data_IF_183981129401
#
_entry.id   IF_183981129401
#
_cell.length_a   1.000
_cell.length_b   1.000
_cell.length_c   1.000
_cell.angle_alpha   90.00
_cell.angle_beta   90.00
_cell.angle_gamma   90.00
#
_symmetry.space_group_name_H-M   'P 1'
#
loop_
_entity.id
_entity.type
_entity.pdbx_description
1 polymer ?
#
# COMPACT_ATOMS: atom_id res chain seq x y z
N UNK A 1 -5.53 20.43 -71.25
CA UNK A 1 -4.36 21.16 -70.17
C UNK A 1 -5.39 21.22 -69.20
N UNK A 2 -6.02 20.27 -68.52
CA UNK A 2 -7.50 20.17 -67.26
C UNK A 2 -7.09 21.38 -66.03
N UNK A 3 -8.22 22.40 -66.07
CA UNK A 3 -8.80 23.00 -64.82
C UNK A 3 -8.64 22.34 -63.75
N UNK A 4 -9.33 20.46 -63.47
CA UNK A 4 -9.18 19.81 -62.76
C UNK A 4 -7.41 19.46 -62.01
N UNK A 5 -6.46 19.37 -63.07
CA UNK A 5 -4.97 19.49 -62.10
C UNK A 5 -4.82 20.24 -62.02
N UNK A 6 -4.85 21.42 -61.80
CA UNK A 6 -4.76 22.74 -61.15
C UNK A 6 -5.35 23.03 -60.14
N UNK A 7 -6.43 22.44 -60.03
CA UNK A 7 -7.28 22.55 -58.62
C UNK A 7 -6.88 21.45 -57.76
N UNK A 8 -6.01 20.09 -58.14
CA UNK A 8 -5.21 19.13 -57.35
C UNK A 8 -4.13 19.55 -56.85
N UNK A 9 -3.52 20.05 -57.65
CA UNK A 9 -2.12 20.85 -57.49
C UNK A 9 -2.33 22.03 -55.90
N UNK A 10 -3.33 22.82 -56.32
CA UNK A 10 -3.91 23.67 -55.12
C UNK A 10 -4.09 23.27 -54.19
N UNK A 11 -4.53 22.13 -53.55
CA UNK A 11 -4.75 21.70 -52.63
C UNK A 11 -3.76 20.45 -51.48
N UNK A 12 -2.84 20.26 -52.62
CA UNK A 12 -1.51 19.42 -52.36
C UNK A 12 -0.56 20.50 -51.33
N UNK A 13 -0.69 21.99 -51.50
CA UNK A 13 0.33 23.11 -50.81
C UNK A 13 -0.40 23.81 -49.67
N UNK A 14 -1.42 23.29 -49.74
CA UNK A 14 -2.37 23.49 -48.52
C UNK A 14 -1.87 23.23 -47.15
N UNK A 15 -1.63 21.68 -47.36
CA UNK A 15 -1.35 20.70 -45.95
C UNK A 15 -0.52 21.11 -45.28
N UNK A 16 0.05 22.11 -45.27
CA UNK A 16 1.28 22.02 -44.63
C UNK A 16 1.45 23.66 -43.86
N UNK A 17 0.26 24.10 -43.54
CA UNK A 17 0.59 25.35 -42.23
C UNK A 17 1.33 24.87 -41.64
N UNK A 18 2.54 25.83 -41.44
CA UNK A 18 3.00 25.64 -39.99
C UNK A 18 2.20 26.54 -39.10
N UNK A 19 0.95 26.22 -38.54
CA UNK A 19 0.29 26.62 -37.71
C UNK A 19 0.94 26.06 -36.77
N UNK A 20 1.33 27.56 -35.41
CA UNK A 20 2.25 26.73 -34.66
C UNK A 20 1.35 26.29 -33.62
N UNK A 21 1.64 25.45 -32.78
CA UNK A 21 1.51 24.33 -32.38
C UNK A 21 0.07 25.25 -31.18
N UNK A 22 -1.04 24.30 -31.55
CA UNK A 22 -2.29 25.20 -30.79
C UNK A 22 -1.68 25.83 -29.21
N UNK A 23 -2.08 26.57 -29.04
CA UNK A 23 -1.67 27.57 -27.69
C UNK A 23 -1.66 26.67 -26.55
N UNK A 24 -1.19 26.75 -25.58
CA UNK A 24 -1.59 25.86 -24.65
C UNK A 24 -2.65 26.52 -23.34
N UNK A 25 -4.15 26.10 -24.18
CA UNK A 25 -5.27 26.60 -23.14
C UNK A 25 -5.02 26.39 -22.05
N UNK A 26 -5.17 27.43 -20.95
CA UNK A 26 -5.63 27.03 -19.87
C UNK A 26 -6.47 26.05 -19.59
N UNK A 27 -6.37 25.32 -18.67
CA UNK A 27 -7.05 24.51 -18.03
C UNK A 27 -8.68 25.14 -17.61
N UNK A 28 -9.69 24.00 -18.13
CA UNK A 28 -10.80 24.82 -17.90
C UNK A 28 -11.89 23.66 -16.85
N UNK A 29 -13.00 24.00 -16.07
CA UNK A 29 -13.64 22.54 -15.79
C UNK A 29 -13.47 21.69 -17.12
N UNK A 30 -14.35 20.40 -16.37
CA UNK A 30 -14.81 19.16 -17.59
C UNK A 30 -15.76 19.24 -17.14
N UNK A 31 -16.98 18.40 -18.60
CA UNK A 31 -18.14 18.50 -18.37
C UNK A 31 -18.67 17.04 -19.03
N UNK A 32 -19.20 16.17 -17.96
CA UNK A 32 -19.55 15.12 -18.75
C UNK A 32 -20.32 15.25 -19.81
N UNK A 33 -20.27 14.50 -21.04
CA UNK A 33 -20.93 14.51 -22.45
C UNK A 33 -20.86 13.10 -22.73
N UNK A 34 -21.92 12.59 -21.97
CA UNK A 34 -22.13 11.36 -22.42
C UNK A 34 -21.03 10.14 -22.05
N UNK A 35 -20.39 9.79 -22.47
CA UNK A 35 -18.87 8.87 -21.82
C UNK A 35 -17.65 9.62 -22.31
N UNK A 36 -17.56 11.13 -22.66
CA UNK A 36 -16.70 11.67 -23.08
C UNK A 36 -16.74 12.76 -21.50
N UNK A 37 -15.06 13.66 -21.58
CA UNK A 37 -14.97 14.90 -21.12
C UNK A 37 -14.91 15.86 -22.02
N UNK A 38 -15.55 16.78 -21.72
CA UNK A 38 -15.35 18.03 -22.63
C UNK A 38 -14.84 19.33 -21.62
N UNK A 39 -14.30 20.12 -22.44
CA UNK A 39 -13.41 21.33 -21.81
C UNK A 39 -14.92 22.63 -22.20
N UNK A 40 -14.76 23.65 -21.87
CA UNK A 40 -15.18 25.11 -21.74
C UNK A 40 -14.93 25.62 -23.69
N UNK A 41 -13.80 25.03 -24.08
CA UNK A 41 -13.70 25.15 -25.59
C UNK A 41 -14.16 24.55 -26.75
N UNK A 42 -15.32 23.41 -25.88
CA UNK A 42 -15.64 22.42 -26.82
C UNK A 42 -14.82 21.20 -27.20
N UNK A 43 -13.73 20.79 -26.63
CA UNK A 43 -12.92 19.74 -26.86
C UNK A 43 -13.13 18.61 -26.52
N UNK A 44 -13.02 17.26 -26.57
CA UNK A 44 -13.58 16.40 -25.89
C UNK A 44 -11.41 16.10 -25.21
N UNK A 45 -11.49 15.75 -23.97
CA UNK A 45 -10.50 15.77 -23.30
C UNK A 45 -9.65 14.39 -22.87
N UNK A 46 -9.07 13.89 -23.30
CA UNK A 46 -8.40 12.22 -22.85
C UNK A 46 -7.10 12.65 -22.65
N UNK A 47 -6.81 11.76 -21.05
CA UNK A 47 -6.44 11.61 -19.81
C UNK A 47 -5.31 11.10 -20.52
N UNK A 48 -3.74 11.19 -20.65
CA UNK A 48 -2.64 10.55 -20.55
C UNK A 48 -2.21 10.56 -19.24
N UNK A 49 -1.74 10.13 -18.25
CA UNK A 49 -0.99 10.35 -16.62
C UNK A 49 -0.51 9.69 -16.10
N UNK A 50 -0.21 9.91 -15.04
CA UNK A 50 0.07 8.87 -14.21
C UNK A 50 -0.22 8.82 -12.32
N UNK A 51 0.25 7.84 -11.60
CA UNK A 51 -0.04 7.92 -10.22
C UNK A 51 0.56 8.47 -9.48
N UNK A 52 0.27 9.39 -8.59
CA UNK A 52 1.48 10.29 -7.85
C UNK A 52 1.01 9.93 -6.54
N UNK A 53 1.52 9.78 -5.61
CA UNK A 53 2.47 8.14 -6.04
C UNK A 53 2.37 7.94 -4.48
N UNK A 54 2.94 5.97 -4.76
CA UNK A 54 3.14 5.47 -3.59
C UNK A 54 3.38 5.34 -2.60
N UNK A 55 4.44 6.83 -2.64
CA UNK A 55 5.15 7.37 -0.97
C UNK A 55 3.90 7.66 -0.46
N UNK A 56 3.18 8.00 -0.50
CA UNK A 56 1.42 8.49 0.31
C UNK A 56 1.34 7.08 1.10
N UNK A 57 1.45 6.28 0.98
CA UNK A 57 0.58 4.98 1.24
C UNK A 57 1.37 4.79 2.83
N UNK A 58 2.89 5.50 3.14
CA UNK A 58 3.37 5.14 4.51
C UNK A 58 3.40 6.82 4.88
N UNK A 59 3.08 7.30 6.44
CA UNK A 59 3.28 8.03 6.68
C UNK A 59 4.45 8.59 7.08
N UNK A 60 4.53 10.09 6.81
CA UNK A 60 6.26 10.56 6.71
C UNK A 60 6.58 9.90 7.83
N UNK A 61 6.04 10.45 9.06
CA UNK A 61 6.70 10.41 10.44
C UNK A 61 5.49 9.95 11.29
N UNK A 62 5.33 9.35 12.28
CA UNK A 62 4.45 8.99 13.73
C UNK A 62 5.19 9.05 14.66
N UNK A 63 4.17 10.08 15.55
CA UNK A 63 4.60 10.43 16.89
C UNK A 63 5.78 11.40 16.89
N UNK A 64 6.17 12.34 15.84
CA UNK A 64 7.52 12.72 15.22
C UNK A 64 8.61 12.24 15.32
N UNK A 65 8.82 10.92 14.90
CA UNK A 65 9.62 10.24 14.38
C UNK A 65 9.52 9.81 13.24
N UNK A 66 10.37 10.22 12.24
CA UNK A 66 10.76 10.01 10.93
C UNK A 66 9.95 8.04 10.21
N UNK A 67 9.19 7.59 9.70
CA UNK A 67 9.42 6.75 9.16
C UNK A 67 10.36 6.17 8.25
N UNK A 68 11.27 5.34 8.32
CA UNK A 68 12.75 4.41 7.72
C UNK A 68 12.25 3.15 7.50
N UNK A 69 13.40 2.25 6.63
CA UNK A 69 13.38 0.74 6.66
C UNK A 69 13.28 0.25 7.66
N UNK A 70 14.02 0.29 8.84
CA UNK A 70 13.94 0.06 9.84
C UNK A 70 12.53 0.45 11.28
N UNK A 71 11.77 0.85 10.43
CA UNK A 71 10.77 1.33 10.87
C UNK A 71 9.72 0.09 11.03
N UNK A 72 9.70 -0.73 9.57
CA UNK A 72 8.79 -1.08 9.13
C UNK A 72 9.07 -2.94 10.40
N UNK A 73 10.17 -3.60 10.75
CA UNK A 73 9.93 -4.34 11.99
C UNK A 73 9.47 -3.89 13.70
N UNK A 74 9.18 -2.81 13.54
CA UNK A 74 8.59 -1.75 15.07
C UNK A 74 6.86 -1.97 14.25
N UNK A 75 6.30 -2.58 16.03
CA UNK A 75 5.20 -2.25 15.91
C UNK A 75 3.75 -1.23 15.67
N UNK A 76 4.06 -0.17 15.00
CA UNK A 76 3.56 1.23 14.66
C UNK A 76 2.05 0.94 15.04
N UNK A 77 1.82 1.20 16.17
CA UNK A 77 0.52 1.34 16.83
C UNK A 77 0.36 2.71 17.47
N UNK A 78 1.47 3.66 17.67
CA UNK A 78 1.39 4.40 18.40
C UNK A 78 1.83 5.68 18.10
N UNK A 79 1.26 6.56 18.38
CA UNK A 79 1.63 8.37 17.68
C UNK A 79 0.39 8.93 16.66
N UNK A 80 0.44 9.78 16.78
CA UNK A 80 0.05 11.39 15.61
C UNK A 80 0.97 10.68 14.31
N UNK A 81 0.23 10.30 13.22
CA UNK A 81 0.91 9.98 11.90
C UNK A 81 0.62 11.29 11.15
N UNK A 82 1.58 11.70 10.53
CA UNK A 82 1.35 12.68 9.83
C UNK A 82 2.18 12.82 8.23
N UNK A 83 1.33 13.35 7.32
CA UNK A 83 1.47 12.63 5.80
C UNK A 83 1.82 13.96 5.14
N UNK A 84 2.90 15.21 5.47
CA UNK A 84 2.88 16.26 5.75
C UNK A 84 4.15 16.10 4.74
N UNK A 85 4.65 16.79 3.41
CA UNK A 85 5.38 16.27 2.83
C UNK A 85 5.50 15.27 1.56
N UNK A 86 4.44 14.69 1.54
CA UNK A 86 4.08 13.39 0.66
C UNK A 86 2.86 13.78 -0.39
N UNK A 87 3.28 13.30 -1.25
CA UNK A 87 4.31 12.25 -2.05
C UNK A 87 5.53 13.56 -2.69
N UNK A 88 5.35 14.55 -2.34
CA UNK A 88 6.84 15.63 -2.38
C UNK A 88 7.02 16.30 -1.39
N UNK A 89 8.68 16.38 -0.72
CA UNK A 89 9.87 15.61 -1.69
C UNK A 89 9.58 14.08 -1.30
N UNK A 90 8.38 13.79 -0.29
CA UNK A 90 8.28 12.20 0.23
C UNK A 90 9.76 11.94 1.45
N UNK A 91 9.89 10.57 1.71
CA UNK A 91 10.64 9.95 2.75
C UNK A 91 11.77 10.77 3.05
N UNK A 92 11.98 11.91 2.76
CA UNK A 92 13.55 12.47 2.76
C UNK A 92 14.56 12.81 4.47
N UNK A 93 13.79 12.44 5.61
CA UNK A 93 14.20 11.78 6.64
C UNK A 93 14.34 13.31 7.15
N UNK A 94 13.38 14.43 7.22
CA UNK A 94 13.64 15.67 7.29
C UNK A 94 12.11 16.21 7.55
N UNK A 95 11.82 17.01 8.06
CA UNK A 95 10.16 18.21 8.16
C UNK A 95 10.43 19.09 6.94
N UNK A 96 9.25 19.29 6.53
CA UNK A 96 9.60 20.45 5.52
C UNK A 96 8.52 21.38 5.35
N UNK A 97 8.59 22.83 5.02
CA UNK A 97 7.64 23.46 5.40
C UNK A 97 6.96 23.04 3.67
N UNK A 98 5.28 23.77 3.93
CA UNK A 98 4.15 24.25 2.44
C UNK A 98 5.40 24.78 1.55
N UNK A 99 6.40 26.07 1.57
CA UNK A 99 6.74 26.25 0.16
C UNK A 99 7.98 25.65 -0.04
N UNK A 100 8.38 24.41 0.67
CA UNK A 100 9.07 23.80 -0.22
C UNK A 100 8.42 22.81 -0.44
N UNK A 101 7.75 21.97 0.09
CA UNK A 101 6.33 21.42 -1.00
C UNK A 101 5.65 21.59 -2.25
N UNK A 102 5.47 22.81 -2.21
CA UNK A 102 5.11 23.88 -3.45
C UNK A 102 6.26 23.65 -4.33
N UNK A 103 7.74 24.07 -4.18
CA UNK A 103 8.86 24.23 -5.09
C UNK A 103 8.96 22.28 -5.06
N UNK A 104 8.71 21.97 -4.56
CA UNK A 104 9.01 20.03 -5.30
C UNK A 104 7.89 19.96 -6.08
N UNK A 105 6.66 20.12 -5.45
CA UNK A 105 5.52 19.45 -6.50
C UNK A 105 6.03 20.30 -8.26
N UNK A 106 6.49 21.98 -7.75
CA UNK A 106 6.18 22.52 -9.31
C UNK A 106 7.59 21.70 -10.23
N UNK A 107 8.06 21.36 -9.35
CA UNK A 107 9.52 20.92 -9.96
C UNK A 107 9.42 19.12 -11.18
N UNK A 108 8.94 18.74 -10.20
CA UNK A 108 8.02 17.24 -10.87
C UNK A 108 7.23 17.30 -11.76
N UNK A 109 5.97 18.36 -11.54
CA UNK A 109 4.92 18.57 -12.47
C UNK A 109 5.11 18.99 -13.55
N UNK A 110 6.35 19.89 -13.46
CA UNK A 110 7.52 20.27 -14.84
C UNK A 110 7.72 18.82 -15.36
N UNK A 111 8.53 18.17 -15.09
CA UNK A 111 8.72 16.91 -15.91
C UNK A 111 8.04 16.68 -16.03
N UNK A 112 6.69 16.31 -15.55
CA UNK A 112 5.30 15.58 -16.30
C UNK A 112 4.89 15.87 -17.54
N UNK A 113 4.90 17.74 -17.40
CA UNK A 113 4.47 18.09 -18.54
C UNK A 113 5.32 17.88 -19.76
N UNK A 114 6.52 18.20 -19.17
CA UNK A 114 7.78 17.83 -20.53
C UNK A 114 7.65 16.33 -20.86
N UNK A 115 7.41 15.21 -20.39
CA UNK A 115 7.12 14.29 -21.28
C UNK A 115 5.45 14.03 -21.17
N UNK A 116 5.07 14.77 -21.69
CA UNK A 116 4.21 14.90 -22.47
C UNK A 116 2.52 14.77 -21.53
N UNK A 117 2.39 14.17 -20.31
CA UNK A 117 1.14 14.10 -19.56
C UNK A 117 0.15 15.20 -19.15
N UNK A 118 -1.13 14.92 -19.05
CA UNK A 118 -2.21 16.28 -18.80
C UNK A 118 -2.70 15.99 -18.09
N UNK A 119 -2.60 14.76 -16.83
CA UNK A 119 -3.45 14.25 -15.96
C UNK A 119 -2.57 13.64 -14.64
N UNK A 120 -2.72 13.65 -13.59
CA UNK A 120 -2.03 13.13 -13.01
C UNK A 120 -3.30 12.35 -11.89
N UNK A 121 -3.21 10.85 -11.58
CA UNK A 121 -4.19 10.57 -10.00
C UNK A 121 -3.35 10.71 -9.04
N UNK A 122 -3.62 11.82 -7.80
CA UNK A 122 -3.12 12.28 -6.78
C UNK A 122 -3.67 11.55 -6.04
N UNK A 123 -3.06 10.58 -5.25
CA UNK A 123 -3.26 9.60 -3.88
C UNK A 123 -3.32 10.72 -2.94
N UNK A 124 -4.37 10.69 -2.18
CA UNK A 124 -4.23 11.17 -0.67
C UNK A 124 -4.91 10.20 -0.02
N UNK A 125 -5.08 10.12 1.83
CA UNK A 125 -5.39 8.88 2.36
C UNK A 125 -6.37 9.58 3.49
N UNK A 126 -7.51 8.67 3.97
CA UNK A 126 -8.16 9.64 4.71
C UNK A 126 -7.53 9.36 6.89
N UNK A 127 -6.33 8.71 6.80
CA UNK A 127 -5.49 9.18 7.75
C UNK A 127 -4.59 10.41 7.39
N UNK A 128 -4.31 10.59 6.68
CA UNK A 128 -3.84 12.15 6.30
C UNK A 128 -4.82 13.22 6.86
N UNK A 129 -6.30 13.19 6.19
CA UNK A 129 -6.73 14.25 5.93
C UNK A 129 -7.22 14.11 7.77
N UNK A 130 -7.55 13.01 8.11
CA UNK A 130 -8.66 13.27 9.57
C UNK A 130 -7.43 12.20 10.93
N UNK A 131 -6.37 12.24 10.93
CA UNK A 131 -5.20 11.95 11.72
C UNK A 131 -6.13 10.96 13.03
N UNK A 132 -6.49 11.41 13.95
CA UNK A 132 -7.17 11.26 15.33
C UNK A 132 -7.77 11.10 15.52
N UNK A 133 -9.33 11.47 14.91
CA UNK A 133 -10.20 11.38 15.58
C UNK A 133 -11.24 12.28 14.20
N UNK A 134 -12.65 11.81 14.52
CA UNK A 134 -13.35 12.10 13.34
C UNK A 134 -13.86 13.51 14.08
N UNK A 135 -13.48 14.73 12.80
CA UNK A 135 -13.86 16.03 13.25
C UNK A 135 -12.46 16.53 13.32
N UNK A 136 -11.47 15.98 13.19
CA UNK A 136 -10.30 16.95 13.26
C UNK A 136 -8.93 16.32 12.57
N UNK A 137 -9.48 17.73 11.65
CA UNK A 137 -7.91 17.72 10.21
C UNK A 137 -7.33 17.93 10.35
N UNK A 138 -5.92 17.65 9.61
CA UNK A 138 -4.92 17.89 9.48
C UNK A 138 -4.75 19.15 8.27
N UNK A 139 -5.12 20.05 8.51
CA UNK A 139 -5.18 21.60 7.90
C UNK A 139 -3.65 21.78 7.22
N UNK A 140 -2.41 21.33 7.74
CA UNK A 140 -1.63 21.66 7.05
C UNK A 140 -1.06 20.54 6.24
N UNK A 141 -1.43 19.31 6.11
CA UNK A 141 -1.42 18.15 5.02
C UNK A 141 -3.11 19.09 3.73
N UNK A 142 -3.93 19.41 4.35
CA UNK A 142 -5.02 20.02 3.30
C UNK A 142 -4.48 21.07 2.95
N UNK A 143 -3.85 21.82 3.14
CA UNK A 143 -3.15 22.97 2.43
C UNK A 143 -1.89 22.79 1.44
N UNK A 144 -1.11 21.68 1.76
CA UNK A 144 0.01 21.10 1.12
C UNK A 144 -0.60 20.44 -0.47
N UNK A 145 -1.88 19.66 0.02
CA UNK A 145 -2.63 19.08 -1.34
C UNK A 145 -3.41 20.13 -2.24
N UNK A 146 -4.06 21.51 -1.55
CA UNK A 146 -4.06 22.76 -2.41
C UNK A 146 -2.39 23.01 -3.50
N UNK A 147 -1.75 23.34 -2.61
CA UNK A 147 -0.55 23.91 -3.14
C UNK A 147 -0.24 22.84 -4.35
N UNK A 148 -0.23 21.49 -4.08
CA UNK A 148 0.13 20.51 -4.84
C UNK A 148 -0.89 20.54 -6.47
N UNK A 149 -2.00 21.19 -6.02
CA UNK A 149 -3.23 20.72 -6.97
C UNK A 149 -3.38 22.10 -7.90
N UNK A 150 -2.83 23.00 -7.42
CA UNK A 150 -2.02 24.76 -8.03
C UNK A 150 -0.75 24.33 -8.61
N UNK A 151 -0.05 24.06 -8.14
CA UNK A 151 1.58 23.23 -8.96
C UNK A 151 0.71 22.91 -10.63
N UNK A 152 0.03 21.85 -10.15
CA UNK A 152 -0.41 21.04 -11.48
C UNK A 152 -1.12 21.53 -12.32
N UNK A 153 -2.01 22.82 -11.93
CA UNK A 153 -2.52 23.30 -12.87
C UNK A 153 -1.71 24.84 -13.79
N UNK A 154 -0.83 25.06 -13.00
CA UNK A 154 0.61 25.89 -13.55
C UNK A 154 0.85 25.17 -14.81
N UNK A 155 1.02 23.68 -14.84
CA UNK A 155 1.62 23.55 -15.93
C UNK A 155 0.68 22.49 -16.81
N UNK A 156 -0.72 23.08 -16.52
CA UNK A 156 -1.76 22.44 -17.41
C UNK A 156 -1.84 20.74 -17.54
N UNK A 157 -1.66 20.38 -16.39
CA UNK A 157 -1.66 19.06 -15.72
C UNK A 157 -3.55 19.07 -14.98
N UNK A 158 -4.41 18.21 -15.32
CA UNK A 158 -5.76 17.68 -14.36
C UNK A 158 -5.24 17.26 -13.26
N UNK A 159 -5.79 17.23 -12.28
CA UNK A 159 -5.63 16.47 -10.75
C UNK A 159 -6.90 15.54 -10.43
N UNK A 160 -6.61 14.08 -10.80
CA UNK A 160 -7.68 13.54 -10.24
C UNK A 160 -6.97 13.28 -8.65
N UNK A 161 -8.18 14.03 -7.81
CA UNK A 161 -7.79 13.29 -6.13
C UNK A 161 -8.37 11.86 -6.30
N UNK A 162 -7.41 11.18 -5.46
CA UNK A 162 -7.60 10.01 -5.11
C UNK A 162 -8.01 9.39 -3.29
N UNK A 163 -8.93 9.29 -2.75
CA UNK A 163 -8.86 8.76 -1.19
C UNK A 163 -8.71 6.95 -1.38
N UNK A 164 -7.23 7.49 -1.33
CA UNK A 164 -6.29 5.58 -1.42
C UNK A 164 -6.76 5.25 -0.59
N UNK A 165 -6.43 3.88 -0.61
CA UNK A 165 -6.30 2.51 0.39
C UNK A 165 -6.20 1.57 -0.16
N UNK A 166 -5.22 0.41 0.35
CA UNK A 166 -5.03 -0.83 0.20
C UNK A 166 -4.99 -1.52 1.94
N UNK A 167 -5.62 -2.65 1.86
CA UNK A 167 -6.17 -3.42 2.69
C UNK A 167 -6.65 -2.69 3.56
N UNK A 168 -7.49 -1.04 3.96
CA UNK A 168 -8.27 -0.83 4.27
C UNK A 168 -7.32 0.69 5.44
N UNK A 169 -6.55 0.00 6.60
CA UNK A 169 -5.68 0.79 7.29
C UNK A 169 -4.24 0.26 7.55
N UNK A 170 -3.45 1.40 7.93
CA UNK A 170 -2.05 0.32 8.12
C UNK A 170 -2.50 -0.35 9.81
N UNK A 171 -3.46 -0.13 10.39
CA UNK A 171 -3.87 -0.71 11.81
C UNK A 171 -4.36 -2.32 11.60
N UNK A 172 -4.34 -2.67 10.32
CA UNK A 172 -4.68 -3.68 9.97
C UNK A 172 -3.22 -4.53 9.83
N UNK A 173 -2.45 -5.65 10.67
CA UNK A 173 -1.30 -5.89 10.18
C UNK A 173 -1.33 -7.55 10.40
N UNK A 174 -0.72 -7.87 10.05
CA UNK A 174 -0.05 -9.83 9.66
C UNK A 174 1.10 -9.75 10.16
N UNK A 175 1.72 -10.14 11.06
CA UNK A 175 3.23 -10.55 11.37
C UNK A 175 3.29 -11.75 10.61
N UNK A 176 4.54 -11.62 10.35
CA UNK A 176 5.56 -12.84 9.74
C UNK A 176 7.15 -12.71 10.02
N UNK A 177 7.18 -14.00 9.77
CA UNK A 177 8.52 -14.75 10.25
C UNK A 177 9.34 -14.86 8.95
N UNK A 178 10.31 -13.93 8.21
CA UNK A 178 11.29 -14.31 7.11
C UNK A 178 11.81 -15.35 6.83
N UNK A 179 12.68 -15.81 7.83
CA UNK A 179 13.43 -16.79 8.09
C UNK A 179 12.86 -17.83 9.22
N UNK A 180 11.93 -18.22 9.07
CA UNK A 180 11.30 -19.60 9.80
C UNK A 180 12.40 -20.99 10.20
N UNK A 181 12.51 -21.47 11.74
CA UNK A 181 13.01 -21.96 11.79
C UNK A 181 12.81 -23.09 12.88
N UNK A 182 13.43 -24.34 13.39
CA UNK A 182 12.87 -25.51 13.83
C UNK A 182 13.87 -25.80 14.44
N UNK A 183 14.40 -26.53 15.39
CA UNK A 183 15.25 -27.15 16.28
C UNK A 183 15.39 -28.88 15.89
N UNK A 184 16.56 -29.24 15.96
CA UNK A 184 16.76 -30.62 15.34
C UNK A 184 17.74 -31.28 15.93
N UNK A 185 18.07 -32.08 16.86
CA UNK A 185 16.37 -32.40 17.61
C UNK A 185 16.22 -31.30 18.86
N UNK A 186 14.66 -31.46 19.31
CA UNK A 186 14.17 -30.36 19.77
C UNK A 186 15.05 -30.17 20.90
N UNK A 187 15.60 -28.80 21.35
CA UNK A 187 15.80 -28.49 22.89
C UNK A 187 17.81 -28.44 22.47
N UNK A 188 18.27 -28.52 21.01
CA UNK A 188 19.35 -28.64 21.23
C UNK A 188 19.85 -27.17 20.72
N UNK A 189 19.46 -26.33 20.70
CA UNK A 189 19.86 -24.89 19.99
C UNK A 189 20.33 -24.97 18.15
N UNK A 190 20.14 -26.46 17.55
CA UNK A 190 20.83 -27.04 16.29
C UNK A 190 19.35 -26.21 14.96
N UNK A 191 19.79 -24.84 14.56
CA UNK A 191 18.42 -24.47 14.39
C UNK A 191 17.85 -25.17 12.66
N UNK A 192 17.51 -25.30 12.37
CA UNK A 192 17.19 -25.67 11.11
C UNK A 192 16.24 -25.09 10.17
N UNK A 193 16.85 -24.80 9.35
CA UNK A 193 15.87 -23.77 8.51
C UNK A 193 15.29 -24.14 7.11
N UNK A 194 13.76 -24.85 7.46
CA UNK A 194 12.75 -25.53 6.22
C UNK A 194 12.46 -24.70 4.92
N UNK A 195 12.80 -25.43 4.10
CA UNK A 195 13.05 -25.26 2.19
C UNK A 195 11.44 -24.19 1.92
N UNK A 196 12.01 -23.12 1.63
CA UNK A 196 10.94 -22.17 1.25
C UNK A 196 9.90 -22.68 0.34
N UNK A 197 8.65 -22.53 0.84
CA UNK A 197 7.41 -23.44 -0.31
C UNK A 197 6.83 -24.61 0.73
N UNK A 198 7.81 -24.99 1.38
CA UNK A 198 7.40 -25.65 2.23
C UNK A 198 6.23 -25.91 2.56
N UNK A 199 5.50 -27.15 2.95
CA UNK A 199 4.42 -26.77 4.58
C UNK A 199 5.26 -26.68 5.78
N UNK A 200 6.08 -26.61 6.00
CA UNK A 200 6.74 -26.68 7.33
C UNK A 200 7.29 -25.33 7.78
N UNK A 201 7.88 -24.69 6.48
CA UNK A 201 8.02 -23.23 6.24
C UNK A 201 7.19 -22.25 6.07
N UNK A 202 6.24 -22.43 5.69
CA UNK A 202 4.74 -21.69 5.40
C UNK A 202 3.90 -21.72 6.80
N UNK A 203 4.27 -22.90 7.36
CA UNK A 203 3.19 -23.08 8.98
C UNK A 203 3.99 -22.08 9.62
N UNK A 204 5.39 -22.34 9.96
CA UNK A 204 6.24 -21.94 10.97
C UNK A 204 6.63 -20.44 10.30
N UNK A 205 6.27 -19.31 9.00
CA UNK A 205 6.15 -18.21 9.20
C UNK A 205 5.22 -17.60 9.44
N UNK A 206 3.93 -18.56 9.89
CA UNK A 206 2.87 -17.70 10.59
C UNK A 206 2.84 -17.69 11.96
N UNK A 207 4.35 -17.92 12.96
CA UNK A 207 4.16 -17.90 13.82
C UNK A 207 5.65 -17.50 14.19
N UNK A 208 5.37 -16.61 15.69
CA UNK A 208 6.76 -16.16 16.45
C UNK A 208 7.92 -16.54 16.20
N UNK A 209 9.13 -15.80 16.26
CA UNK A 209 9.16 -14.42 16.39
C UNK A 209 9.09 -14.24 15.04
N UNK A 210 7.93 -12.93 14.95
CA UNK A 210 7.76 -12.60 14.21
C UNK A 210 9.02 -10.94 13.44
N UNK A 211 9.61 -11.09 12.34
CA UNK A 211 10.76 -10.73 12.33
C UNK A 211 10.00 -9.10 11.33
N UNK A 212 8.89 -9.38 10.47
CA UNK A 212 8.72 -8.47 9.81
C UNK A 212 6.56 -8.61 10.10
N UNK A 213 5.92 -7.51 8.74
CA UNK A 213 4.60 -7.68 9.20
C UNK A 213 4.01 -7.03 7.54
N UNK A 214 2.79 -7.44 7.17
CA UNK A 214 2.12 -6.93 5.81
C UNK A 214 0.96 -6.35 6.94
N UNK A 215 0.90 -5.00 6.03
CA UNK A 215 0.08 -3.53 6.68
C UNK A 215 -0.52 -3.42 5.25
N UNK A 216 -1.69 -2.66 5.50
CA UNK A 216 -2.86 -1.78 4.83
C UNK A 216 -2.00 -0.26 4.83
N UNK A 217 -2.98 0.66 4.39
CA UNK A 217 -3.07 2.07 4.13
C UNK A 217 -4.46 2.41 4.33
N UNK A 218 -4.62 3.92 4.44
CA UNK A 218 -5.73 4.21 4.06
C UNK A 218 -6.39 5.05 5.40
N UNK A 219 -7.51 4.61 6.04
CA UNK A 219 -8.31 4.44 6.52
C UNK A 219 -7.43 5.08 8.17
N UNK A 220 -8.00 5.72 9.56
CA UNK A 220 -7.25 6.52 10.34
C UNK A 220 -7.69 5.00 11.65
N UNK A 221 -7.07 5.21 13.09
CA UNK A 221 -7.00 4.38 13.79
C UNK A 221 -8.44 4.13 14.06
N UNK A 222 -9.47 5.34 14.43
CA UNK A 222 -10.32 5.51 14.99
C UNK A 222 -11.40 5.05 14.22
N UNK A 223 -11.48 4.92 12.84
CA UNK A 223 -12.29 4.71 11.80
C UNK A 223 -12.51 2.66 11.69
N UNK A 224 -11.43 2.63 11.72
CA UNK A 224 -10.89 1.03 12.53
C UNK A 224 -11.61 0.08 14.13
N UNK A 225 -11.42 1.42 14.38
CA UNK A 225 -12.16 0.78 15.41
C UNK A 225 -13.87 1.28 15.87
N UNK A 226 -13.94 1.91 15.02
CA UNK A 226 -15.54 2.39 14.57
C UNK A 226 -16.30 1.34 13.84
N UNK A 227 -15.85 0.50 12.58
CA UNK A 227 -15.89 -0.05 11.74
C UNK A 227 -15.87 -1.67 11.92
N UNK A 228 -14.60 -2.05 12.69
CA UNK A 228 -14.59 -3.74 12.93
C UNK A 228 -15.03 -4.40 14.07
N UNK A 229 -15.90 -5.94 14.05
CA UNK A 229 -16.16 -6.07 15.14
C UNK A 229 -15.11 -6.52 16.32
N UNK A 230 -13.47 -6.48 15.84
CA UNK A 230 -12.02 -5.82 16.80
C UNK A 230 -11.84 -4.92 16.67
N UNK A 231 -11.68 -4.29 17.99
CA UNK A 231 -11.38 -3.19 18.26
C UNK A 231 -10.25 -2.83 19.26
N UNK A 232 -9.76 -3.92 20.04
CA UNK A 232 -8.53 -3.47 20.48
C UNK A 232 -7.17 -3.66 20.23
N UNK A 233 -6.96 -2.74 19.29
CA UNK A 233 -5.66 -2.86 18.52
C UNK A 233 -4.69 -2.90 19.61
N UNK A 234 -3.94 -2.83 20.92
CA UNK A 234 -3.34 -2.76 21.31
C UNK A 234 -3.07 -3.98 22.26
N UNK A 235 -4.16 -5.08 21.75
CA UNK A 235 -3.84 -6.11 22.35
C UNK A 235 -2.48 -7.03 21.97
N UNK A 236 -2.22 -7.69 22.73
CA UNK A 236 -1.03 -8.60 22.24
C UNK A 236 -0.69 -9.56 21.39
N UNK A 237 -2.29 -9.67 21.12
CA UNK A 237 -2.47 -10.85 20.18
C UNK A 237 -3.04 -10.28 18.99
N UNK A 238 -2.91 -8.87 18.89
CA UNK A 238 -3.42 -8.12 17.26
C UNK A 238 -2.13 -8.36 16.39
N UNK A 239 -2.69 -8.61 15.48
CA UNK A 239 -2.09 -8.94 14.06
C UNK A 239 -1.24 -10.20 14.26
N UNK A 240 -1.48 -10.95 15.06
CA UNK A 240 -1.31 -12.87 14.82
C UNK A 240 -2.55 -13.83 13.97
N UNK A 241 -1.84 -14.26 12.26
CA UNK A 241 -3.11 -14.70 12.13
C UNK A 241 -3.78 -15.66 12.53
N UNK A 242 -5.17 -15.17 12.21
CA UNK A 242 -6.11 -16.38 13.13
C UNK A 242 -6.02 -17.67 12.47
N UNK A 243 -5.65 -18.11 11.31
CA UNK A 243 -5.35 -19.41 10.77
C UNK A 243 -4.59 -20.31 11.88
N UNK A 244 -3.12 -19.44 12.46
CA UNK A 244 -2.46 -20.19 13.56
C UNK A 244 -3.53 -20.22 15.05
N UNK A 245 -4.15 -19.40 15.18
CA UNK A 245 -5.39 -19.51 16.39
C UNK A 245 -5.73 -20.33 16.37
N UNK A 246 -6.37 -21.18 15.12
CA UNK A 246 -6.95 -22.60 14.90
C UNK A 246 -6.33 -23.57 15.53
N UNK A 247 -4.85 -23.59 15.55
CA UNK A 247 -4.06 -24.17 16.19
C UNK A 247 -4.24 -24.45 18.10
N UNK A 248 -5.08 -23.37 18.32
CA UNK A 248 -5.20 -23.62 20.15
C UNK A 248 -6.43 -25.06 20.04
N UNK A 249 -7.10 -25.42 19.26
CA UNK A 249 -7.91 -26.44 19.43
C UNK A 249 -7.29 -27.57 19.01
N UNK A 250 -6.01 -27.35 18.18
CA UNK A 250 -5.42 -28.73 17.95
C UNK A 250 -4.76 -29.86 19.34
N UNK A 251 -4.69 -30.56 19.99
CA UNK A 251 -4.07 -31.57 20.64
C UNK A 251 -2.87 -31.89 20.12
N UNK A 252 -1.96 -32.51 21.13
CA UNK A 252 -0.95 -33.49 20.62
C UNK A 252 -1.40 -34.60 19.47
N UNK A 253 -2.73 -35.02 20.26
CA UNK A 253 -2.78 -36.08 19.67
C UNK A 253 -4.06 -35.95 17.73
N UNK A 254 -4.42 -34.40 17.80
CA UNK A 254 -4.79 -34.25 16.11
C UNK A 254 -3.89 -33.94 15.56
N UNK A 255 -2.41 -33.15 15.80
CA UNK A 255 -1.41 -33.28 15.45
C UNK A 255 -0.62 -34.54 14.99
N UNK A 256 -0.44 -35.09 15.86
CA UNK A 256 -0.07 -36.62 15.71
C UNK A 256 -1.22 -37.95 14.41
N UNK A 257 -2.56 -37.16 14.29
CA UNK A 257 -3.31 -37.71 13.46
C UNK A 257 -2.49 -37.18 12.16
N UNK A 258 -2.85 -35.80 12.35
CA UNK A 258 -2.53 -35.34 10.86
C UNK A 258 -1.01 -35.54 10.31
N UNK A 259 0.07 -35.64 11.01
CA UNK A 259 1.26 -36.02 10.61
C UNK A 259 1.04 -37.27 9.81
N UNK A 260 0.49 -38.02 10.63
CA UNK A 260 0.43 -39.82 10.10
C UNK A 260 -0.48 -39.47 9.06
N UNK A 261 -1.76 -38.65 8.79
CA UNK A 261 -2.47 -38.78 7.47
C UNK A 261 -1.76 -38.16 6.61
N UNK A 262 -0.89 -37.20 6.94
CA UNK A 262 0.18 -36.63 5.75
C UNK A 262 1.18 -37.32 5.40
N UNK A 263 1.88 -38.46 6.25
CA UNK A 263 2.83 -39.40 5.87
C UNK A 263 2.19 -40.54 5.19
N UNK A 264 0.73 -40.73 5.45
CA UNK A 264 0.24 -41.91 4.48
C UNK A 264 -0.65 -41.13 3.29
N UNK A 265 -0.59 -39.67 2.99
CA UNK A 265 -0.82 -39.44 1.73
C UNK A 265 0.22 -39.35 1.47
N UNK A 266 1.60 -38.75 1.36
CA UNK A 266 3.21 -38.83 0.87
C UNK A 266 3.63 -40.06 0.62
N UNK A 267 2.87 -41.26 0.70
CA UNK A 267 3.57 -42.61 0.20
C UNK A 267 4.43 -43.03 0.59
N UNK A 268 4.99 -43.09 1.92
CA UNK A 268 6.23 -43.59 2.96
C UNK A 268 5.81 -44.95 2.63
N UNK A 269 5.90 -46.22 2.40
CA UNK A 269 6.15 -47.40 2.38
C UNK A 269 7.06 -47.98 3.80
N UNK A 270 7.11 -48.06 4.89
CA UNK A 270 7.36 -48.95 6.02
C UNK A 270 8.83 -48.50 6.86
N UNK A 271 8.67 -48.42 8.03
CA UNK A 271 9.64 -48.48 9.10
C UNK A 271 9.59 -47.59 10.32
N UNK A 272 9.01 -48.61 11.35
CA UNK A 272 8.60 -47.79 12.37
C UNK A 272 9.74 -46.26 12.97
N UNK A 273 8.75 -45.82 13.72
CA UNK A 273 9.15 -44.41 14.10
C UNK A 273 7.80 -43.77 14.01
N UNK A 274 7.24 -43.97 15.18
CA UNK A 274 5.82 -42.82 15.79
C UNK A 274 5.78 -41.91 16.02
N UNK A 275 7.22 -40.84 15.37
CA UNK A 275 8.10 -39.63 16.51
C UNK A 275 7.72 -38.36 15.51
N UNK A 276 6.90 -37.48 16.29
CA UNK A 276 6.64 -36.26 16.03
C UNK A 276 7.94 -35.47 15.53
N UNK A 277 7.97 -35.27 13.61
CA UNK A 277 8.47 -34.02 13.46
C UNK A 277 9.00 -32.85 14.29
N UNK A 278 9.79 -32.79 13.95
CA UNK A 278 10.71 -31.80 15.39
C UNK A 278 10.35 -30.58 15.00
N UNK A 279 10.01 -30.02 13.69
CA UNK A 279 9.22 -28.28 13.30
C UNK A 279 7.51 -28.84 13.89
N UNK A 280 6.76 -29.73 13.85
CA UNK A 280 5.41 -29.84 14.70
C UNK A 280 5.54 -29.42 15.93
N UNK A 281 6.95 -30.17 17.01
CA UNK A 281 7.05 -29.61 18.20
C UNK A 281 7.58 -28.28 18.36
N UNK A 282 7.93 -27.86 17.26
CA UNK A 282 8.00 -26.24 17.49
C UNK A 282 7.05 -25.26 16.90
N UNK A 283 6.02 -25.75 16.44
CA UNK A 283 4.98 -25.16 16.09
C UNK A 283 3.94 -25.17 17.21
N UNK A 284 3.90 -26.32 18.27
CA UNK A 284 3.12 -26.17 19.41
C UNK A 284 4.07 -25.68 20.73
N UNK A 285 5.27 -25.22 20.65
CA UNK A 285 6.46 -24.72 21.72
C UNK A 285 5.76 -23.04 21.29
N UNK A 286 5.57 -22.69 20.32
CA UNK A 286 5.19 -21.31 19.44
C UNK A 286 3.72 -21.10 19.05
N UNK A 287 3.04 -21.73 19.25
CA UNK A 287 1.45 -21.61 18.32
C UNK A 287 0.70 -20.16 20.05
N UNK A 288 0.36 -19.38 19.69
CA UNK A 288 -0.20 -18.62 20.52
C UNK A 288 -1.06 -19.08 21.56
N UNK A 289 -1.37 -18.53 22.68
CA UNK A 289 -1.99 -18.71 23.24
C UNK A 289 -3.34 -18.63 23.12
N UNK A 290 -4.55 -19.41 23.37
CA UNK A 290 -5.40 -19.10 23.11
C UNK A 290 -6.52 -17.81 23.79
N UNK A 291 -7.10 -17.01 22.40
CA UNK A 291 -7.26 -15.72 22.66
C UNK A 291 -8.80 -15.59 22.89
N UNK A 292 -9.31 -14.08 23.35
CA UNK A 292 -10.91 -13.98 23.48
C UNK A 292 -11.60 -13.82 22.03
N UNK A 293 -12.58 -13.85 21.84
CA UNK A 293 -13.19 -13.08 20.43
C UNK A 293 -13.04 -11.20 20.87
N UNK A 294 -12.72 -10.86 19.78
CA UNK A 294 -12.94 -9.33 19.86
C UNK A 294 -11.33 -8.93 20.02
N UNK A 295 -10.05 -9.70 20.53
CA UNK A 295 -8.67 -9.51 20.66
C UNK A 295 -7.74 -9.88 19.71
N UNK A 296 -7.49 -10.15 18.38
CA UNK A 296 -7.23 -10.26 17.08
C UNK A 296 -7.61 -9.55 16.19
N UNK A 297 -7.24 -9.42 15.09
CA UNK A 297 -6.92 -9.01 13.67
C UNK A 297 -7.29 -10.29 12.88
#
# INVERSE_FOLDING_TARGET
MNRVFCLLLGLMFASCSNDPPQPDYPLTRLEVDRTYLKDDYGRYVFFHGVNVSGSTKVPMSVGGRFVTTESFGEPFNKGKPSYLGLPFPGHIGKAVSLDEIKGYARAEFKKLKADGFNAVRLLINWEGVEPERKGEYDEDYLESIRQMVESANEYGIYVLLDMHQDAFSRHLIGGYNEQPWYEDPPGSGNRVYPQPGSIENTILALLPPYTDAVRGEGAPRWAVEACLQEKNMDAPSWGIPRIVGLLDRLTLQDVTTLAKLAGAVMGGEGGGGSEVPPWVIEVMNRKPDPFKANEVA
#
